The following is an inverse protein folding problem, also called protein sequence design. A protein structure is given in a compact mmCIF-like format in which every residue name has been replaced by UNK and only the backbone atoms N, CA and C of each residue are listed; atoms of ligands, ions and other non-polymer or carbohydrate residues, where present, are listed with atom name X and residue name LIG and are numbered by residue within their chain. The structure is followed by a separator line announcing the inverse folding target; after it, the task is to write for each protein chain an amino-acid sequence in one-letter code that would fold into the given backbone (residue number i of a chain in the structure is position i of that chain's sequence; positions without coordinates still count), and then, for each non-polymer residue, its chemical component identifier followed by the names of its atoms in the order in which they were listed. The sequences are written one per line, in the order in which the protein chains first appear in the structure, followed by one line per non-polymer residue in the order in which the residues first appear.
data_IF_147399424578
#
_entry.id   IF_147399424578
#
_cell.length_a   1.000
_cell.length_b   1.000
_cell.length_c   1.000
_cell.angle_alpha   90.00
_cell.angle_beta   90.00
_cell.angle_gamma   90.00
#
_symmetry.space_group_name_H-M   'P 1'
#
loop_
_entity.id
_entity.type
_entity.pdbx_description
1 polymer ?
#
# COMPACT_ATOMS: atom_id res chain seq x y z
N UNK A 1 -26.59 -34.54 -28.42
CA UNK A 1 -25.45 -33.92 -28.61
C UNK A 1 -24.44 -33.06 -29.72
N UNK A 2 -24.63 -31.52 -29.56
CA UNK A 2 -24.07 -31.21 -30.82
C UNK A 2 -22.46 -30.48 -30.87
N UNK A 3 -21.87 -30.56 -31.85
CA UNK A 3 -20.80 -30.36 -32.00
C UNK A 3 -20.65 -29.01 -32.27
N UNK A 4 -19.55 -28.06 -31.89
CA UNK A 4 -19.51 -26.56 -32.38
C UNK A 4 -18.83 -26.73 -33.21
N UNK A 5 -19.34 -25.65 -34.55
CA UNK A 5 -18.89 -25.60 -35.62
C UNK A 5 -17.44 -24.77 -35.53
N UNK A 6 -16.57 -25.03 -36.35
CA UNK A 6 -14.88 -24.91 -36.22
C UNK A 6 -14.84 -23.36 -36.39
N UNK A 7 -14.44 -22.23 -35.63
CA UNK A 7 -14.11 -21.49 -35.93
C UNK A 7 -12.68 -20.98 -37.17
N UNK A 8 -12.99 -20.12 -38.00
CA UNK A 8 -12.23 -19.99 -38.52
C UNK A 8 -10.92 -19.30 -38.24
N UNK A 9 -10.11 -20.26 -38.08
CA UNK A 9 -8.85 -19.45 -37.40
C UNK A 9 -8.19 -19.14 -38.59
N UNK A 10 -7.56 -18.10 -38.11
CA UNK A 10 -6.82 -16.61 -39.15
C UNK A 10 -5.37 -17.33 -39.01
N UNK A 11 -4.76 -17.81 -40.16
CA UNK A 11 -3.92 -18.69 -40.44
C UNK A 11 -2.73 -16.93 -40.54
N UNK A 12 -1.66 -17.39 -40.34
CA UNK A 12 -0.34 -15.81 -40.63
C UNK A 12 -0.66 -15.59 -42.41
N UNK A 13 -0.62 -16.73 -42.97
CA UNK A 13 -0.75 -16.57 -44.71
C UNK A 13 -1.96 -15.77 -45.02
N UNK A 14 -3.17 -16.18 -44.22
CA UNK A 14 -4.66 -15.14 -44.42
C UNK A 14 -4.39 -14.20 -44.40
N UNK A 15 -3.76 -13.49 -43.37
CA UNK A 15 -3.57 -11.93 -42.70
C UNK A 15 -2.80 -11.28 -43.75
N UNK A 16 -1.28 -11.67 -44.40
CA UNK A 16 -0.51 -11.43 -45.29
C UNK A 16 -0.60 -11.29 -46.17
N UNK A 17 -1.99 -11.96 -46.83
CA UNK A 17 -2.60 -11.71 -48.48
C UNK A 17 -3.69 -10.93 -48.22
N UNK A 18 -4.51 -10.42 -47.06
CA UNK A 18 -5.63 -9.64 -46.72
C UNK A 18 -5.49 -8.17 -46.28
N UNK A 19 -4.03 -8.28 -45.94
CA UNK A 19 -3.41 -7.08 -45.08
C UNK A 19 -2.74 -6.25 -45.44
N UNK A 20 -2.76 -4.92 -45.80
CA UNK A 20 -1.57 -4.60 -46.93
C UNK A 20 -0.15 -4.10 -45.91
N UNK A 21 -0.10 -5.07 -44.39
CA UNK A 21 1.08 -5.09 -43.97
C UNK A 21 2.31 -5.67 -44.03
N UNK A 22 2.81 -4.94 -44.99
CA UNK A 22 4.83 -5.52 -45.13
C UNK A 22 4.80 -6.26 -43.65
N UNK A 23 5.37 -7.51 -43.83
CA UNK A 23 5.85 -8.46 -42.67
C UNK A 23 7.48 -6.70 -41.97
N UNK A 24 7.34 -6.44 -41.16
CA UNK A 24 8.90 -5.77 -40.52
C UNK A 24 9.71 -6.86 -40.52
N UNK A 25 9.57 -7.84 -40.63
CA UNK A 25 10.86 -8.92 -40.50
C UNK A 25 11.66 -9.65 -41.05
N UNK A 26 12.76 -9.31 -41.29
CA UNK A 26 14.23 -9.82 -42.04
C UNK A 26 13.83 -10.79 -41.84
N UNK A 27 14.39 -11.79 -42.97
CA UNK A 27 14.40 -13.39 -42.55
C UNK A 27 15.52 -13.07 -41.53
N UNK A 28 15.76 -13.64 -40.27
CA UNK A 28 16.74 -14.21 -40.09
C UNK A 28 17.11 -15.43 -40.27
N UNK A 29 18.87 -15.10 -41.22
CA UNK A 29 19.48 -17.02 -41.18
C UNK A 29 19.28 -17.55 -40.09
N UNK A 30 18.68 -18.84 -39.94
CA UNK A 30 18.92 -19.77 -38.63
C UNK A 30 19.82 -20.72 -38.99
N UNK A 31 20.94 -19.90 -39.14
CA UNK A 31 22.19 -20.87 -39.21
C UNK A 31 23.80 -20.09 -38.78
N UNK A 32 23.10 -19.79 -37.42
CA UNK A 32 24.36 -19.19 -36.62
C UNK A 32 24.43 -19.83 -35.02
N UNK A 33 25.69 -20.76 -34.53
CA UNK A 33 25.85 -21.47 -33.18
C UNK A 33 24.88 -20.63 -32.11
N UNK A 34 23.92 -20.97 -31.37
CA UNK A 34 23.73 -20.33 -30.29
C UNK A 34 24.66 -20.83 -29.11
N UNK A 35 25.43 -19.90 -28.63
CA UNK A 35 25.93 -19.99 -27.55
C UNK A 35 26.52 -18.28 -26.67
N UNK A 36 25.64 -17.62 -25.97
CA UNK A 36 26.36 -17.34 -24.77
C UNK A 36 26.82 -15.96 -25.52
N UNK A 37 26.36 -15.14 -26.75
CA UNK A 37 27.73 -14.13 -26.81
C UNK A 37 26.85 -13.03 -26.80
N UNK A 38 25.44 -12.88 -26.85
CA UNK A 38 24.00 -11.50 -26.76
C UNK A 38 24.23 -11.10 -25.27
N UNK A 39 24.30 -12.01 -24.43
CA UNK A 39 24.20 -11.65 -23.01
C UNK A 39 25.79 -10.57 -22.49
N UNK A 40 26.56 -10.67 -23.60
CA UNK A 40 27.78 -9.64 -23.32
C UNK A 40 28.10 -8.71 -24.61
N UNK A 41 27.11 -8.50 -25.06
CA UNK A 41 26.74 -6.74 -25.55
C UNK A 41 26.78 -6.34 -24.16
N UNK A 42 27.95 -4.96 -23.88
CA UNK A 42 28.01 -4.66 -22.90
C UNK A 42 26.74 -3.06 -22.97
N UNK A 43 25.17 -3.72 -23.29
CA UNK A 43 24.07 -2.96 -22.69
C UNK A 43 23.84 -3.01 -21.01
N UNK A 44 24.30 -4.45 -20.72
CA UNK A 44 24.62 -4.48 -19.54
C UNK A 44 25.50 -3.40 -18.36
N UNK A 45 26.64 -2.85 -19.15
CA UNK A 45 27.71 -2.71 -18.80
C UNK A 45 27.69 -1.02 -18.57
N UNK A 46 26.18 -0.23 -19.42
CA UNK A 46 25.78 0.62 -18.83
C UNK A 46 25.56 1.07 -17.08
N UNK A 47 26.54 0.60 -16.58
CA UNK A 47 26.75 1.02 -15.30
C UNK A 47 25.01 0.86 -13.79
N UNK A 48 24.82 -0.43 -13.81
CA UNK A 48 23.32 0.27 -13.07
C UNK A 48 23.16 1.61 -12.34
N UNK A 49 22.58 2.32 -13.46
CA UNK A 49 22.27 3.89 -12.53
C UNK A 49 21.12 2.96 -12.00
N UNK A 50 20.81 3.58 -10.79
CA UNK A 50 19.51 3.32 -10.33
C UNK A 50 18.81 4.25 -10.67
N UNK A 51 17.26 4.17 -11.23
CA UNK A 51 16.63 5.55 -11.48
C UNK A 51 16.81 6.55 -10.48
N UNK A 52 16.59 7.61 -10.76
CA UNK A 52 16.39 8.31 -9.12
C UNK A 52 15.43 8.74 -8.37
N UNK A 53 13.80 7.80 -9.19
CA UNK A 53 12.79 7.63 -8.39
C UNK A 53 12.98 6.77 -7.64
N UNK A 54 13.95 5.73 -7.94
CA UNK A 54 13.99 4.40 -7.16
C UNK A 54 14.64 4.96 -5.62
N UNK A 55 16.20 6.48 -5.85
CA UNK A 55 16.63 6.14 -4.96
C UNK A 55 15.65 7.73 -3.99
N UNK A 56 15.05 7.82 -4.71
CA UNK A 56 13.95 8.75 -4.04
C UNK A 56 12.89 8.13 -2.91
N UNK A 57 12.12 7.41 -3.66
CA UNK A 57 11.73 6.06 -2.54
C UNK A 57 11.99 5.41 -1.84
N UNK A 58 13.43 5.18 -1.94
CA UNK A 58 14.27 4.27 -0.77
C UNK A 58 14.17 6.10 0.37
N UNK A 59 14.59 7.23 0.44
CA UNK A 59 14.62 7.95 0.91
C UNK A 59 13.79 8.59 2.23
N UNK A 60 12.69 8.70 1.19
CA UNK A 60 11.10 8.80 1.34
C UNK A 60 11.01 7.77 2.79
N UNK A 61 10.78 6.13 2.13
CA UNK A 61 10.87 4.84 3.46
C UNK A 61 11.72 5.06 4.42
N UNK A 62 12.72 5.42 4.47
CA UNK A 62 13.33 5.92 5.69
C UNK A 62 12.79 6.44 6.59
N UNK A 63 12.56 8.10 6.00
CA UNK A 63 12.10 8.91 6.54
C UNK A 63 10.73 9.05 7.36
N UNK A 64 9.43 8.12 6.87
CA UNK A 64 8.70 7.52 7.42
C UNK A 64 9.30 6.72 8.23
N UNK A 65 10.11 5.94 8.38
CA UNK A 65 10.57 5.00 9.72
C UNK A 65 11.09 5.40 10.70
N UNK A 66 11.53 7.09 10.39
CA UNK A 66 12.39 7.44 11.50
C UNK A 66 11.12 7.92 12.80
N UNK A 67 11.60 7.21 14.16
CA UNK A 67 10.88 7.66 15.35
C UNK A 67 10.67 9.08 15.41
N UNK A 68 9.89 9.56 15.28
CA UNK A 68 9.53 11.12 15.78
C UNK A 68 9.62 11.17 17.36
N UNK A 69 10.64 12.30 17.59
CA UNK A 69 10.96 12.40 19.07
C UNK A 69 9.72 13.26 19.70
N UNK A 70 9.20 12.35 20.85
CA UNK A 70 8.00 12.88 21.50
C UNK A 70 8.01 14.41 22.15
N UNK A 71 7.49 15.10 21.17
CA UNK A 71 7.57 16.32 21.71
C UNK A 71 6.69 16.32 22.93
N UNK A 72 7.06 17.74 23.85
CA UNK A 72 6.20 17.58 24.99
C UNK A 72 4.86 18.43 24.84
N UNK A 73 3.87 17.89 24.84
CA UNK A 73 2.33 18.37 24.60
C UNK A 73 2.65 19.65 26.10
N UNK A 74 2.15 20.99 25.75
CA UNK A 74 1.40 22.10 26.74
C UNK A 74 0.02 21.23 27.13
N UNK A 75 0.03 21.59 28.59
CA UNK A 75 -2.00 21.51 29.54
C UNK A 75 -2.50 22.42 28.29
N UNK A 76 -2.26 23.60 27.96
CA UNK A 76 -3.57 24.33 27.48
C UNK A 76 -3.92 23.69 25.62
N UNK A 77 -2.63 22.84 24.99
CA UNK A 77 -2.60 22.70 24.08
C UNK A 77 -3.53 20.84 24.43
N UNK A 78 -3.51 20.36 25.16
CA UNK A 78 -4.06 19.52 25.50
C UNK A 78 -5.65 19.65 25.93
N UNK A 79 -5.48 20.90 26.83
CA UNK A 79 -7.51 21.16 26.90
C UNK A 79 -7.98 21.45 25.84
N UNK A 80 -7.33 22.54 25.30
CA UNK A 80 -8.09 22.37 23.73
C UNK A 80 -8.50 21.44 22.76
N UNK A 81 -7.60 20.31 22.38
CA UNK A 81 -8.11 19.08 21.42
C UNK A 81 -8.70 18.25 22.38
N UNK A 82 -8.99 18.58 23.46
CA UNK A 82 -9.63 17.78 24.44
C UNK A 82 -11.61 18.30 24.18
N UNK A 83 -11.61 19.44 24.32
CA UNK A 83 -12.76 20.32 24.10
C UNK A 83 -13.19 20.46 22.74
N UNK A 84 -12.21 20.02 21.24
CA UNK A 84 -12.99 19.81 20.27
C UNK A 84 -13.32 18.63 19.66
N UNK A 85 -12.54 17.86 20.65
CA UNK A 85 -12.85 15.77 20.90
C UNK A 85 -14.28 16.23 21.06
N UNK A 86 -15.08 16.14 22.42
CA UNK A 86 -15.73 16.54 23.01
C UNK A 86 -16.81 16.94 22.18
N UNK A 87 -16.98 18.44 21.87
CA UNK A 87 -17.66 19.13 20.59
C UNK A 87 -17.75 18.11 19.46
N UNK A 88 -17.06 17.64 18.77
CA UNK A 88 -17.40 16.96 17.72
C UNK A 88 -18.05 15.36 17.69
N UNK A 89 -17.66 14.73 18.76
CA UNK A 89 -18.18 13.42 18.85
C UNK A 89 -19.74 13.67 19.89
N UNK A 90 -20.03 14.56 20.20
CA UNK A 90 -21.26 15.19 21.55
C UNK A 90 -20.87 13.74 22.94
N UNK A 91 -19.92 13.69 23.02
CA UNK A 91 -19.48 12.30 24.31
C UNK A 91 -20.09 11.31 23.85
N UNK A 92 -20.12 10.86 22.11
CA UNK A 92 -20.51 9.56 21.56
C UNK A 92 -19.09 9.27 21.04
N UNK A 93 -19.34 7.95 20.06
CA UNK A 93 -18.31 7.35 19.48
C UNK A 93 -17.91 8.24 18.31
N UNK A 94 -16.56 8.72 18.31
CA UNK A 94 -16.07 9.13 16.59
C UNK A 94 -15.84 7.88 15.21
N UNK A 95 -16.59 8.25 14.36
CA UNK A 95 -16.40 7.82 12.86
C UNK A 95 -14.96 8.02 12.54
N UNK A 96 -14.05 6.81 12.45
CA UNK A 96 -12.32 7.00 11.79
C UNK A 96 -12.61 6.48 10.71
N UNK A 97 -12.06 6.99 9.26
CA UNK A 97 -11.61 6.34 8.05
C UNK A 97 -10.11 6.32 8.08
N UNK A 98 -9.84 4.93 7.81
CA UNK A 98 -8.35 4.33 7.80
C UNK A 98 -8.44 4.21 6.72
N UNK A 99 -7.44 4.57 5.67
CA UNK A 99 -6.42 4.33 4.74
C UNK A 99 -5.66 3.03 4.58
N UNK A 100 -5.96 2.17 3.63
CA UNK A 100 -4.85 0.71 3.85
C UNK A 100 -4.25 0.94 2.33
N UNK A 101 -3.30 0.33 2.40
CA UNK A 101 -2.40 -0.67 1.18
C UNK A 101 -2.94 -1.79 0.67
N UNK A 102 -2.59 -2.03 0.14
CA UNK A 102 -3.24 -3.50 -0.89
C UNK A 102 -2.89 -4.49 0.47
N UNK A 103 -1.30 -4.71 0.86
CA UNK A 103 -1.08 -5.86 1.68
C UNK A 103 -1.41 -5.74 3.27
N UNK A 104 -1.46 -4.64 3.42
CA UNK A 104 -1.71 -4.45 5.00
C UNK A 104 -3.07 -4.59 4.69
N UNK A 105 -4.38 -4.62 4.13
CA UNK A 105 -5.26 -4.83 4.00
C UNK A 105 -5.57 -6.32 4.30
N UNK A 106 -5.11 -6.96 3.38
CA UNK A 106 -5.46 -8.30 3.13
C UNK A 106 -4.61 -9.33 3.84
N UNK A 107 -3.34 -8.79 5.25
CA UNK A 107 -3.41 -8.69 6.30
C UNK A 107 -4.15 -8.94 7.32
N UNK A 108 -4.88 -7.94 7.15
CA UNK A 108 -5.85 -7.44 8.43
C UNK A 108 -7.43 -8.38 8.14
N UNK A 109 -7.46 -8.42 7.15
CA UNK A 109 -8.58 -9.58 6.37
C UNK A 109 -7.94 -10.85 6.85
N UNK A 110 -6.95 -11.00 6.32
CA UNK A 110 -6.72 -12.51 6.75
C UNK A 110 -6.67 -12.87 8.44
N UNK A 111 -5.99 -11.95 9.53
CA UNK A 111 -5.98 -12.39 10.60
C UNK A 111 -7.96 -11.99 11.32
N UNK A 112 -8.70 -11.36 11.09
CA UNK A 112 -9.80 -11.51 11.27
C UNK A 112 -10.42 -13.27 10.67
N UNK A 113 -10.04 -13.64 9.84
CA UNK A 113 -10.70 -14.97 9.23
C UNK A 113 -9.71 -16.14 10.47
N UNK A 114 -8.83 -15.98 10.63
CA UNK A 114 -7.99 -16.76 11.73
C UNK A 114 -8.30 -16.44 12.76
N UNK A 115 -8.46 -15.26 13.42
CA UNK A 115 -9.16 -15.30 15.04
C UNK A 115 -10.75 -15.10 15.03
N UNK A 116 -11.57 -15.20 14.17
CA UNK A 116 -12.78 -15.29 14.22
C UNK A 116 -13.42 -13.79 14.79
N UNK A 117 -12.46 -13.08 14.33
CA UNK A 117 -13.24 -11.55 14.86
C UNK A 117 -12.71 -10.16 13.36
N UNK A 118 -14.03 -9.32 13.65
CA UNK A 118 -13.61 -8.46 12.73
C UNK A 118 -13.04 -7.74 12.82
N UNK A 119 -12.19 -6.78 11.97
CA UNK A 119 -11.11 -5.72 11.58
C UNK A 119 -11.38 -4.94 12.48
N UNK A 120 -12.68 -4.26 12.76
CA UNK A 120 -13.12 -3.25 13.70
C UNK A 120 -12.44 -3.51 15.00
N UNK A 121 -12.70 -4.66 15.59
CA UNK A 121 -12.57 -4.93 16.93
C UNK A 121 -11.22 -5.39 16.79
N UNK A 122 -9.99 -6.18 16.00
CA UNK A 122 -8.87 -6.23 15.73
C UNK A 122 -8.08 -4.81 15.74
N UNK A 123 -8.56 -3.84 15.19
CA UNK A 123 -7.85 -1.94 14.87
C UNK A 123 -8.02 -1.89 16.15
N UNK A 124 -9.15 -1.82 17.22
CA UNK A 124 -9.55 -1.42 17.95
C UNK A 124 -8.68 -1.93 19.27
N UNK A 125 -8.68 -3.45 19.42
CA UNK A 125 -7.50 -3.75 20.46
C UNK A 125 -6.52 -3.46 20.27
N UNK A 126 -5.46 -3.47 19.21
CA UNK A 126 -4.52 -2.83 18.77
C UNK A 126 -4.46 -1.31 19.02
N UNK A 127 -5.31 -0.69 18.83
CA UNK A 127 -5.06 0.69 19.50
C UNK A 127 -5.27 0.83 20.52
N UNK A 128 -6.24 -0.11 21.48
CA UNK A 128 -5.83 0.01 23.10
C UNK A 128 -4.49 -0.50 23.87
N UNK A 129 -3.79 -1.66 23.10
CA UNK A 129 -2.95 -1.95 23.07
C UNK A 129 -1.32 -0.88 23.39
N UNK A 130 -2.05 -0.40 22.09
CA UNK A 130 -0.70 0.69 21.71
C UNK A 130 -0.90 2.23 22.81
N UNK A 131 -2.01 2.42 23.37
CA UNK A 131 -2.11 3.70 24.06
C UNK A 131 -1.94 3.09 25.54
N UNK A 132 -2.27 1.98 25.45
CA UNK A 132 -1.35 1.61 27.21
C UNK A 132 -0.05 1.64 26.88
N UNK A 133 1.13 1.39 26.33
CA UNK A 133 2.46 1.84 25.78
C UNK A 133 3.33 3.45 26.45
N UNK A 134 1.80 4.29 26.45
CA UNK A 134 2.35 5.40 26.27
C UNK A 134 1.13 6.44 27.65
N UNK A 135 1.72 5.82 28.93
CA UNK A 135 0.83 5.95 30.21
C UNK A 135 0.95 8.00 29.74
N UNK A 136 2.09 8.63 29.44
CA UNK A 136 2.19 9.99 30.11
C UNK A 136 1.19 10.60 29.12
N UNK A 137 0.64 10.35 27.84
CA UNK A 137 -1.27 9.90 27.23
C UNK A 137 -2.16 10.57 28.47
N UNK A 138 -2.03 9.19 29.46
CA UNK A 138 -3.23 9.09 30.04
C UNK A 138 -2.93 10.56 31.68
N UNK A 139 -2.16 10.29 31.56
CA UNK A 139 -1.80 11.93 32.80
C UNK A 139 -2.04 12.89 32.16
N UNK A 140 -1.84 13.24 30.76
CA UNK A 140 -1.98 14.60 30.03
C UNK A 140 -3.89 14.82 30.04
N UNK A 141 -4.62 13.00 29.80
CA UNK A 141 -5.91 13.27 30.30
C UNK A 141 -6.68 13.48 32.09
N UNK A 142 -5.74 13.24 32.64
CA UNK A 142 -6.21 13.90 33.78
C UNK A 142 -5.86 14.94 34.48
N UNK A 143 -5.22 15.48 33.65
CA UNK A 143 -5.54 16.86 34.04
C UNK A 143 -6.08 18.00 32.99
N UNK A 144 -6.66 17.18 32.61
CA UNK A 144 -7.80 17.86 31.53
C UNK A 144 -9.40 18.31 32.74
N UNK A 145 -9.89 19.61 33.01
CA UNK A 145 -11.21 19.82 33.23
C UNK A 145 -12.02 18.73 33.22
N UNK A 146 -12.81 17.79 33.90
CA UNK A 146 -13.81 16.84 34.16
C UNK A 146 -15.15 17.81 33.59
N UNK A 147 -15.11 17.55 32.50
CA UNK A 147 -16.62 17.95 31.86
C UNK A 147 -17.86 16.96 32.88
N UNK A 148 -18.35 17.62 34.22
CA UNK A 148 -19.53 17.22 34.72
C UNK A 148 -20.57 16.59 33.74
N UNK A 149 -21.04 15.73 33.96
CA UNK A 149 -22.35 15.25 32.93
C UNK A 149 -23.24 16.23 33.44
N UNK A 150 -24.40 16.66 32.57
CA UNK A 150 -25.37 17.73 32.97
C UNK A 150 -26.66 16.33 33.33
N UNK A 151 -26.91 16.30 34.82
CA UNK A 151 -27.97 15.26 35.11
C UNK A 151 -29.14 15.75 34.89
#
# INVERSE_FOLDING_TARGET
MAQPKPIASLSSSLLARKGTARPAMRPQDVSAPAHDASDDLGWNDMGAQVPSVLVERAALQVEIGRPVAVTAVSNATAARIGRETLAKTKGAKAAFTLRLDSDRHLRLRLAGAVTGSSSQRLVTLALDAFLQTLPEVDALVAQLPSTKPKR
#
